data_IF_368410565182
#
_entry.id   IF_368410565182
#
_cell.length_a   1.000
_cell.length_b   1.000
_cell.length_c   1.000
_cell.angle_alpha   90.00
_cell.angle_beta   90.00
_cell.angle_gamma   90.00
#
_symmetry.space_group_name_H-M   'P 1'
#
loop_
_entity.id
_entity.type
_entity.pdbx_description
1 polymer ?
#
# COMPACT_ATOMS: atom_id res chain seq x y z
N UNK A 1 19.92 -4.93 -11.27
CA UNK A 1 18.58 -5.26 -10.34
C UNK A 1 18.09 -4.74 -9.87
N UNK A 2 16.88 -5.05 -10.01
CA UNK A 2 15.70 -4.02 -9.51
C UNK A 2 15.22 -4.25 -8.12
N UNK A 3 15.58 -3.46 -7.40
CA UNK A 3 15.40 -3.50 -6.48
C UNK A 3 13.76 -1.98 -5.76
N UNK A 4 12.81 -2.96 -5.32
CA UNK A 4 11.23 -1.53 -5.21
C UNK A 4 11.53 -1.95 -3.72
N UNK A 5 11.02 -1.35 -2.61
CA UNK A 5 10.78 -1.00 -1.35
C UNK A 5 9.20 -0.49 -1.70
N UNK A 6 8.39 -0.44 -0.96
CA UNK A 6 6.90 -0.52 -1.08
C UNK A 6 6.31 -0.30 -2.01
N UNK A 7 6.97 -0.61 -3.55
CA UNK A 7 6.88 0.07 -4.58
C UNK A 7 7.39 0.84 -5.32
N UNK A 8 8.33 1.50 -4.63
CA UNK A 8 9.06 2.90 -5.10
C UNK A 8 10.82 2.07 -5.58
N UNK A 9 11.10 2.63 -6.39
CA UNK A 9 12.46 2.49 -6.75
C UNK A 9 13.40 2.66 -5.39
N UNK A 10 14.27 2.02 -5.08
CA UNK A 10 14.76 2.32 -3.74
C UNK A 10 15.91 3.17 -3.92
N UNK A 11 16.81 3.53 -4.93
CA UNK A 11 17.29 4.61 -5.75
C UNK A 11 16.88 6.17 -4.98
N UNK A 12 15.35 6.19 -5.15
CA UNK A 12 14.40 6.88 -4.93
C UNK A 12 14.11 7.54 -3.52
N UNK A 13 14.37 6.48 -2.56
CA UNK A 13 13.83 6.25 -1.21
C UNK A 13 15.22 6.43 -0.16
N UNK A 14 16.65 5.96 -0.57
CA UNK A 14 17.66 5.49 0.61
C UNK A 14 19.21 6.06 -0.62
N UNK A 15 19.99 6.82 0.16
CA UNK A 15 21.24 6.41 -0.46
C UNK A 15 21.80 5.18 -0.77
N UNK A 16 22.07 4.85 -1.63
CA UNK A 16 22.48 3.63 -2.43
C UNK A 16 22.79 2.40 -1.70
N UNK A 17 21.98 1.59 -0.97
CA UNK A 17 22.60 0.34 -0.20
C UNK A 17 23.79 -0.49 -0.82
N UNK A 18 24.60 -0.05 -0.16
CA UNK A 18 26.19 -0.86 -0.32
C UNK A 18 25.71 -2.29 -0.26
N UNK A 19 26.01 -2.87 -1.39
CA UNK A 19 25.87 -4.43 -1.47
C UNK A 19 27.47 -4.61 -1.42
N UNK A 20 27.73 -4.40 0.11
CA UNK A 20 28.93 -5.52 0.63
C UNK A 20 29.68 -6.44 0.42
N UNK A 21 28.82 -7.45 -0.28
CA UNK A 21 29.20 -8.77 -0.34
C UNK A 21 28.38 -9.51 -1.51
N UNK A 22 28.76 -9.54 -3.17
CA UNK A 22 28.44 -9.97 -4.19
C UNK A 22 28.81 -11.43 -4.55
N UNK A 23 29.85 -11.90 -3.75
CA UNK A 23 30.74 -12.72 -4.19
C UNK A 23 29.99 -14.55 -3.92
N UNK A 24 28.50 -14.46 -3.72
CA UNK A 24 27.75 -15.83 -3.46
C UNK A 24 26.72 -15.27 -4.97
N UNK A 25 27.00 -14.25 -5.68
CA UNK A 25 26.37 -14.23 -7.08
C UNK A 25 27.13 -14.67 -8.02
N UNK A 26 28.08 -14.53 -7.77
CA UNK A 26 28.96 -15.21 -8.58
C UNK A 26 28.84 -16.90 -9.08
N UNK A 27 28.58 -17.50 -10.29
CA UNK A 27 28.53 -18.66 -10.74
C UNK A 27 30.30 -19.61 -10.37
N UNK A 28 30.45 -19.97 -9.24
CA UNK A 28 31.60 -21.05 -8.45
C UNK A 28 30.67 -22.65 -9.39
N UNK A 29 31.80 -23.19 -9.44
CA UNK A 29 31.59 -24.77 -9.78
C UNK A 29 32.09 -25.21 -8.72
N UNK A 30 31.21 -26.34 -8.56
CA UNK A 30 30.94 -27.52 -7.63
C UNK A 30 30.34 -27.24 -6.39
N UNK A 31 29.98 -26.09 -5.72
CA UNK A 31 29.21 -25.44 -4.52
C UNK A 31 27.79 -25.79 -4.47
N UNK A 32 27.36 -26.42 -3.17
CA UNK A 32 25.96 -26.77 -3.22
C UNK A 32 25.24 -25.54 -2.05
N UNK A 33 24.58 -25.04 -3.26
CA UNK A 33 24.37 -23.95 -2.86
C UNK A 33 22.92 -23.88 -1.71
N UNK A 34 23.01 -22.96 -0.77
CA UNK A 34 21.99 -22.74 0.18
C UNK A 34 21.01 -21.62 0.36
N UNK A 35 20.14 -21.93 -0.12
CA UNK A 35 19.15 -20.75 0.70
C UNK A 35 19.14 -20.60 2.19
N UNK A 36 18.99 -19.16 2.66
CA UNK A 36 19.03 -19.30 4.39
C UNK A 36 18.00 -17.79 4.36
N UNK A 37 17.11 -17.87 5.02
CA UNK A 37 16.07 -16.81 5.54
C UNK A 37 16.49 -16.26 6.91
N UNK A 38 16.92 -14.79 6.96
CA UNK A 38 16.71 -14.37 8.23
C UNK A 38 18.22 -14.20 8.95
N UNK A 39 19.58 -14.78 8.01
CA UNK A 39 20.45 -14.92 8.43
C UNK A 39 21.62 -15.00 7.05
N UNK A 40 22.77 -14.53 7.08
CA UNK A 40 23.98 -14.49 6.41
C UNK A 40 25.00 -15.49 6.80
N UNK A 41 25.43 -16.36 5.88
CA UNK A 41 26.41 -17.18 6.34
C UNK A 41 28.24 -16.83 5.89
N UNK A 42 28.53 -16.83 6.97
CA UNK A 42 30.22 -16.64 6.35
C UNK A 42 30.93 -17.22 6.89
N UNK A 43 31.39 -17.54 5.16
CA UNK A 43 32.27 -18.14 4.86
C UNK A 43 33.26 -18.69 5.81
N UNK A 44 34.56 -17.58 6.31
CA UNK A 44 35.77 -17.43 6.83
C UNK A 44 35.69 -17.72 7.88
N UNK A 45 34.51 -17.59 8.86
CA UNK A 45 33.92 -17.64 10.03
C UNK A 45 33.24 -19.27 10.50
N UNK A 46 33.00 -19.63 9.31
CA UNK A 46 31.90 -20.85 9.91
C UNK A 46 30.52 -20.83 10.40
N UNK A 47 30.43 -19.84 10.32
CA UNK A 47 28.87 -19.60 11.29
C UNK A 47 27.80 -18.52 10.36
N UNK A 48 26.55 -18.45 10.91
CA UNK A 48 25.42 -17.97 10.83
C UNK A 48 25.64 -16.36 11.18
N UNK A 49 25.66 -15.32 10.78
CA UNK A 49 26.17 -13.64 11.37
C UNK A 49 24.63 -13.03 10.71
N UNK A 50 24.83 -11.89 11.38
CA UNK A 50 23.38 -10.87 10.71
C UNK A 50 22.44 -11.10 11.09
N UNK A 51 21.66 -11.97 12.04
CA UNK A 51 20.65 -12.29 11.98
C UNK A 51 19.25 -11.26 11.95
N UNK A 52 18.46 -11.72 10.89
CA UNK A 52 16.82 -10.82 11.10
C UNK A 52 16.37 -10.57 12.50
N UNK A 53 15.98 -9.61 12.66
CA UNK A 53 14.93 -9.70 13.96
C UNK A 53 13.94 -8.59 13.67
N UNK A 54 12.65 -9.86 13.45
CA UNK A 54 11.36 -9.38 13.00
C UNK A 54 10.26 -10.61 12.72
N UNK A 55 9.58 -9.99 12.27
CA UNK A 55 8.39 -10.91 11.63
C UNK A 55 8.34 -11.05 10.25
N UNK A 56 8.86 -12.13 9.57
CA UNK A 56 8.41 -12.17 8.01
C UNK A 56 7.19 -13.10 7.86
N UNK A 57 6.18 -12.43 7.43
CA UNK A 57 4.56 -12.28 6.84
C UNK A 57 4.39 -13.70 5.50
N UNK A 58 5.46 -13.41 4.75
CA UNK A 58 5.51 -13.72 3.77
C UNK A 58 6.55 -13.47 2.99
N UNK A 59 7.12 -14.68 1.96
CA UNK A 59 8.40 -14.76 1.27
C UNK A 59 7.75 -15.61 -0.02
N UNK A 60 8.33 -14.83 -1.37
CA UNK A 60 7.77 -15.76 -2.23
C UNK A 60 9.34 -15.56 -3.64
N UNK A 61 9.90 -16.68 -3.92
CA UNK A 61 10.99 -16.77 -4.86
C UNK A 61 10.28 -17.20 -5.94
N UNK A 62 10.93 -16.65 -7.25
CA UNK A 62 10.35 -17.09 -8.62
C UNK A 62 11.89 -17.16 -9.61
N UNK A 63 12.75 -18.50 -9.33
CA UNK A 63 14.32 -18.51 -9.94
C UNK A 63 13.62 -17.96 -11.68
N UNK A 64 14.33 -17.40 -12.01
CA UNK A 64 15.39 -16.54 -13.45
C UNK A 64 13.89 -16.26 -14.26
N UNK A 65 12.73 -15.34 -12.95
CA UNK A 65 11.95 -15.08 -13.88
C UNK A 65 11.61 -13.78 -12.55
N UNK A 66 11.61 -12.38 -13.48
CA UNK A 66 11.08 -11.07 -13.03
C UNK A 66 9.62 -10.57 -12.95
N UNK A 67 8.98 -10.44 -11.40
CA UNK A 67 7.44 -10.40 -11.23
C UNK A 67 6.63 -9.59 -11.93
N UNK A 68 5.71 -9.56 -12.70
CA UNK A 68 5.16 -8.39 -13.15
C UNK A 68 4.90 -7.04 -12.73
N UNK A 69 4.89 -6.20 -13.20
CA UNK A 69 4.29 -5.20 -12.39
C UNK A 69 3.13 -4.67 -11.98
N UNK A 70 2.50 -5.37 -12.48
CA UNK A 70 0.99 -5.56 -11.60
C UNK A 70 0.29 -6.22 -10.90
N UNK A 71 1.62 -7.17 -11.00
CA UNK A 71 1.61 -8.03 -9.44
C UNK A 71 1.75 -7.12 -8.30
N UNK A 72 3.10 -6.80 -8.67
CA UNK A 72 3.91 -5.69 -7.20
C UNK A 72 2.37 -5.04 -7.00
N UNK A 73 2.02 -4.62 -8.29
CA UNK A 73 0.99 -3.14 -7.54
C UNK A 73 -0.25 -4.04 -7.03
N UNK A 74 -0.47 -5.17 -6.92
CA UNK A 74 -1.77 -5.56 -6.72
C UNK A 74 -1.46 -6.08 -5.23
N UNK A 75 0.10 -6.25 -4.76
CA UNK A 75 0.63 -6.39 -3.50
C UNK A 75 0.31 -5.20 -2.43
N UNK A 76 0.54 -3.91 -3.13
CA UNK A 76 0.68 -2.85 -2.44
C UNK A 76 -0.68 -2.60 -2.35
N UNK A 77 -2.15 -3.04 -3.12
CA UNK A 77 -3.15 -2.90 -3.04
C UNK A 77 -3.53 -2.75 -1.35
N UNK A 78 -4.22 -2.02 -0.72
CA UNK A 78 -5.02 -2.42 0.48
C UNK A 78 -6.12 -3.53 0.11
N UNK A 79 -5.82 -4.34 1.04
CA UNK A 79 -7.19 -5.75 0.80
C UNK A 79 -8.27 -5.23 1.32
N UNK A 80 -8.52 -4.26 2.43
CA UNK A 80 -9.48 -3.89 2.84
C UNK A 80 -9.20 -2.03 2.74
N UNK A 81 -10.25 -1.37 2.05
CA UNK A 81 -10.37 -0.48 1.80
C UNK A 81 -11.98 0.15 1.79
N UNK A 82 -12.39 1.66 1.33
CA UNK A 82 -12.85 2.17 1.08
C UNK A 82 -12.86 3.03 -0.15
N UNK A 83 -14.31 2.64 -1.18
CA UNK A 83 -14.12 3.06 -2.79
C UNK A 83 -15.07 3.84 -2.96
N UNK A 84 -15.07 4.74 -3.80
CA UNK A 84 -16.12 5.65 -4.29
C UNK A 84 -16.19 5.52 -5.81
N UNK A 85 -17.46 4.74 -6.06
CA UNK A 85 -18.20 4.32 -7.45
C UNK A 85 -18.74 6.06 -8.23
N UNK A 86 -18.49 7.33 -8.29
CA UNK A 86 -18.57 8.18 -8.63
C UNK A 86 -17.48 9.24 -8.98
N UNK A 87 -16.36 8.46 -9.43
CA UNK A 87 -15.26 9.55 -9.54
C UNK A 87 -15.11 9.83 -10.87
N UNK A 88 -15.90 9.35 -11.92
CA UNK A 88 -16.42 9.40 -13.35
C UNK A 88 -17.39 10.87 -13.75
N UNK A 89 -18.09 10.98 -12.20
CA UNK A 89 -19.46 11.45 -12.48
C UNK A 89 -19.42 13.23 -11.51
N UNK A 90 -18.36 13.18 -10.97
CA UNK A 90 -18.10 14.36 -10.26
C UNK A 90 -18.57 15.58 -11.08
N UNK A 91 -19.40 16.34 -10.52
CA UNK A 91 -19.65 17.77 -10.88
C UNK A 91 -18.80 18.87 -10.37
N UNK A 92 -18.78 20.13 -10.82
CA UNK A 92 -17.88 21.43 -10.52
C UNK A 92 -18.26 21.60 -8.90
N UNK A 93 -17.08 21.45 -8.20
CA UNK A 93 -17.05 22.10 -7.06
C UNK A 93 -17.58 20.51 -6.09
N UNK A 94 -17.91 19.65 -6.52
CA UNK A 94 -17.99 18.50 -5.99
C UNK A 94 -16.34 17.64 -5.63
N UNK A 95 -16.10 16.79 -4.58
CA UNK A 95 -15.08 16.16 -4.60
C UNK A 95 -14.83 15.12 -3.69
N UNK A 96 -13.61 14.13 -4.09
CA UNK A 96 -13.50 12.77 -3.09
C UNK A 96 -12.11 12.91 -3.04
N UNK A 97 -12.25 12.79 -1.81
CA UNK A 97 -10.58 12.07 -1.84
C UNK A 97 -10.18 11.39 -0.57
N UNK A 98 -8.89 10.37 -1.21
CA UNK A 98 -9.03 9.18 -0.10
C UNK A 98 -7.28 9.62 0.58
N UNK A 99 -7.32 9.34 1.75
CA UNK A 99 -6.04 9.20 2.29
C UNK A 99 -5.14 7.78 1.83
N UNK A 100 -4.15 8.04 2.17
CA UNK A 100 -3.00 7.03 1.58
C UNK A 100 -3.30 5.09 1.51
N UNK A 101 -3.93 4.81 2.48
CA UNK A 101 -4.23 4.02 3.08
C UNK A 101 -5.68 3.42 2.57
N UNK A 102 -6.69 4.05 2.24
CA UNK A 102 -8.06 4.11 1.38
C UNK A 102 -8.99 3.97 2.25
N UNK A 103 -8.53 4.27 3.86
CA UNK A 103 -9.71 3.97 5.04
C UNK A 103 -10.11 5.19 5.25
N UNK A 104 -9.98 6.36 4.71
CA UNK A 104 -10.47 7.46 5.12
C UNK A 104 -11.29 8.78 3.60
N UNK A 105 -12.20 8.65 3.29
CA UNK A 105 -12.55 9.38 2.41
C UNK A 105 -13.57 10.67 2.85
N UNK A 106 -12.74 11.91 2.59
CA UNK A 106 -13.59 13.43 2.65
C UNK A 106 -14.57 13.03 1.05
N UNK A 107 -15.48 13.95 1.05
CA UNK A 107 -16.65 14.01 0.10
C UNK A 107 -16.82 15.52 0.57
N UNK A 108 -16.70 16.20 -0.50
CA UNK A 108 -17.61 17.69 -0.18
C UNK A 108 -18.27 17.71 -1.69
N UNK A 109 -19.31 18.51 -1.20
CA UNK A 109 -20.61 19.06 -2.29
C UNK A 109 -21.25 20.34 -1.78
N UNK A 110 -22.05 20.76 -2.88
CA UNK A 110 -22.73 21.97 -2.79
C UNK A 110 -23.88 21.95 -2.02
N UNK A 111 -24.37 20.90 -2.22
CA UNK A 111 -25.51 21.03 -1.31
C UNK A 111 -25.84 19.65 -0.80
N UNK A 112 -27.18 19.35 0.34
CA UNK A 112 -27.22 17.81 0.94
C UNK A 112 -27.83 16.85 -0.07
N UNK A 113 -28.75 17.33 -0.93
CA UNK A 113 -28.86 16.88 -2.15
C UNK A 113 -27.50 15.70 -2.69
N UNK A 114 -26.15 16.58 -3.46
CA UNK A 114 -25.17 16.09 -4.42
C UNK A 114 -24.51 15.59 -3.13
N UNK A 115 -24.72 16.05 -1.58
CA UNK A 115 -23.72 15.55 -0.69
C UNK A 115 -24.42 14.15 -0.48
N UNK A 116 -25.35 13.82 -0.25
CA UNK A 116 -26.36 12.06 -0.34
C UNK A 116 -25.91 11.09 -1.43
N UNK A 117 -26.30 12.23 -2.61
CA UNK A 117 -26.14 10.96 -3.77
C UNK A 117 -24.49 10.85 -4.08
N UNK A 118 -23.59 11.42 -3.13
CA UNK A 118 -22.35 10.82 -3.43
C UNK A 118 -21.64 9.79 -2.38
N UNK A 119 -22.48 10.22 -0.69
CA UNK A 119 -22.18 8.85 -0.11
C UNK A 119 -23.17 7.81 -0.13
N UNK A 120 -24.26 7.69 -1.49
CA UNK A 120 -24.51 6.75 -1.35
C UNK A 120 -23.95 5.82 -2.41
N UNK A 121 -22.55 6.15 -2.58
CA UNK A 121 -21.97 5.30 -3.94
C UNK A 121 -20.57 5.01 -2.94
N UNK A 122 -20.18 5.25 -2.13
CA UNK A 122 -18.74 5.02 -1.01
C UNK A 122 -20.10 3.47 -0.61
N UNK A 123 -19.10 2.69 -0.68
CA UNK A 123 -18.78 1.18 -0.55
C UNK A 123 -17.37 0.61 0.65
N UNK A 124 -17.50 -0.14 1.38
CA UNK A 124 -16.27 -0.73 1.92
C UNK A 124 -16.47 -1.96 1.22
N UNK A 125 -14.93 -2.49 0.88
CA UNK A 125 -14.38 -3.56 -0.26
C UNK A 125 -13.65 -4.51 0.58
N UNK A 126 -13.80 -5.35 1.00
CA UNK A 126 -12.85 -6.63 0.70
C UNK A 126 -12.19 -7.43 -0.01
N UNK A 127 -11.54 -7.95 -0.32
CA UNK A 127 -10.91 -8.81 -1.28
C UNK A 127 -9.88 -9.48 -0.98
N UNK A 128 -9.91 -9.83 0.19
CA UNK A 128 -9.52 -11.38 0.89
C UNK A 128 -10.21 -12.32 0.47
N UNK A 129 -9.77 -13.60 0.12
CA UNK A 129 -10.32 -14.25 -0.42
C UNK A 129 -11.07 -15.40 1.27
N UNK A 130 -10.11 -15.02 2.30
CA UNK A 130 -10.66 -15.35 3.40
C UNK A 130 -10.68 -13.94 4.21
N UNK A 131 -11.69 -13.42 4.52
CA UNK A 131 -11.56 -12.46 5.21
C UNK A 131 -11.62 -12.55 6.46
N UNK A 132 -10.86 -11.11 7.23
CA UNK A 132 -10.27 -11.35 9.08
C UNK A 132 -11.52 -11.11 9.26
N UNK A 133 -11.72 -12.12 10.46
CA UNK A 133 -13.31 -12.04 11.90
C UNK A 133 -13.15 -10.81 12.40
N UNK A 134 -14.08 -9.94 12.39
CA UNK A 134 -14.38 -9.00 13.44
C UNK A 134 -15.43 -8.29 12.54
N UNK A 135 -15.98 -7.07 13.66
CA UNK A 135 -16.49 -5.92 12.96
C UNK A 135 -15.56 -4.78 12.38
N UNK A 136 -16.24 -4.23 11.81
CA UNK A 136 -15.69 -2.80 10.95
C UNK A 136 -16.88 -1.86 10.97
N UNK A 137 -16.05 -1.27 11.72
CA UNK A 137 -16.91 0.11 12.28
C UNK A 137 -16.70 1.39 11.42
N UNK A 138 -17.64 2.20 10.84
CA UNK A 138 -17.10 3.48 9.90
C UNK A 138 -18.07 4.56 10.48
N UNK A 139 -17.17 5.44 10.72
CA UNK A 139 -17.61 6.70 11.54
C UNK A 139 -18.05 7.84 10.20
N UNK A 140 -19.21 8.47 9.97
CA UNK A 140 -19.46 9.29 9.17
C UNK A 140 -19.74 10.35 10.18
N UNK A 141 -18.63 11.94 9.69
CA UNK A 141 -18.38 12.93 10.22
C UNK A 141 -18.86 13.74 9.48
N UNK A 142 -19.62 14.80 9.56
CA UNK A 142 -20.44 15.52 8.24
C UNK A 142 -20.51 17.41 8.75
N UNK A 143 -20.28 18.45 8.48
CA UNK A 143 -20.20 19.30 8.79
C UNK A 143 -20.59 19.93 7.51
N UNK A 144 -21.40 21.55 7.89
CA UNK A 144 -22.25 22.24 6.46
C UNK A 144 -21.61 23.67 7.28
N UNK A 145 -21.84 23.92 5.75
CA UNK A 145 -21.31 25.81 6.06
C UNK A 145 -22.83 26.24 5.50
N UNK A 146 -23.79 26.91 6.10
CA UNK A 146 -24.66 28.11 5.26
C UNK A 146 -24.55 29.26 4.97
N UNK A 147 -24.32 29.67 4.21
CA UNK A 147 -24.48 31.31 3.50
C UNK A 147 -25.52 31.86 3.41
N UNK A 148 -25.66 32.74 4.09
CA UNK A 148 -27.09 33.57 4.59
C UNK A 148 -26.91 34.40 3.41
N UNK A 149 -28.19 35.28 3.33
CA UNK A 149 -28.44 36.01 1.75
C UNK A 149 -27.58 36.95 1.42
N UNK A 150 -26.89 37.39 2.54
CA UNK A 150 -26.07 38.68 2.50
C UNK A 150 -24.46 38.37 1.50
N UNK A 151 -24.37 36.77 1.17
CA UNK A 151 -23.14 36.33 1.17
C UNK A 151 -21.99 36.27 2.00
N UNK A 152 -21.98 36.36 3.85
CA UNK A 152 -21.43 36.55 4.85
C UNK A 152 -21.80 35.09 5.22
N UNK A 153 -20.68 34.50 5.92
CA UNK A 153 -20.93 33.11 6.71
C UNK A 153 -21.89 33.04 7.88
N UNK A 154 -22.58 32.31 7.91
CA UNK A 154 -23.70 31.87 9.35
C UNK A 154 -22.39 31.58 10.19
N UNK A 155 -21.89 32.20 11.13
CA UNK A 155 -21.22 32.05 12.81
C UNK A 155 -21.51 30.87 13.37
#
# INVERSE_FOLDING_TARGET
>A
MELLVDGVPAAEVYEEPEILDDWPMHHVKDLKNRMVVGACWQGSQGKMTQHFKGYLSALTLSPFKQENPSVVQCLLQCKERLEFFGLNKLKVGEEAVFNRDMTELTLKARNAIDFSQMLSKVSYVNSRPNPTVGDRFARIIATSRCLTSSGELAN
#
